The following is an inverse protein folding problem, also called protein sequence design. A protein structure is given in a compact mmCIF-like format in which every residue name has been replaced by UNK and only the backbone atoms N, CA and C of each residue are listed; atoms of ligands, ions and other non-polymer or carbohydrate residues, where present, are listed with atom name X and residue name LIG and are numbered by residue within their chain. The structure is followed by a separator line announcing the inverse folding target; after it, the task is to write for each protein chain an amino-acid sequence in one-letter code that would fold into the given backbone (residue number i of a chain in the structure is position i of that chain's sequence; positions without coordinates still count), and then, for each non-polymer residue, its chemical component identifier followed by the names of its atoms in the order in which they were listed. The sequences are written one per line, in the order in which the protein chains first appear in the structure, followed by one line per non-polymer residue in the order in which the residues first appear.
data_IF_187284936757
#
_entry.id   IF_187284936757
#
_cell.length_a   1.000
_cell.length_b   1.000
_cell.length_c   1.000
_cell.angle_alpha   90.00
_cell.angle_beta   90.00
_cell.angle_gamma   90.00
#
_symmetry.space_group_name_H-M   'P 1'
#
loop_
_entity.id
_entity.type
_entity.pdbx_description
1 polymer ?
#
# COMPACT_ATOMS: atom_id res chain seq x y z
N UNK A 1 1.62 29.88 -34.23
CA UNK A 1 2.73 29.79 -35.07
C UNK A 1 2.87 31.17 -35.81
N UNK A 2 3.52 31.86 -35.79
CA UNK A 2 3.63 33.07 -37.19
C UNK A 2 4.45 32.84 -37.79
N UNK A 3 4.60 32.48 -38.79
CA UNK A 3 5.86 32.34 -39.86
C UNK A 3 5.93 33.54 -40.68
N UNK A 4 7.17 34.22 -41.14
CA UNK A 4 6.81 35.29 -42.08
C UNK A 4 7.05 34.80 -43.87
N UNK A 5 6.30 35.31 -44.90
CA UNK A 5 6.71 34.81 -45.85
C UNK A 5 7.07 35.98 -46.68
N UNK A 6 8.44 35.80 -46.99
CA UNK A 6 9.08 36.64 -47.66
C UNK A 6 9.07 36.79 -49.36
N UNK A 7 8.21 37.70 -50.26
CA UNK A 7 8.74 37.52 -51.37
C UNK A 7 10.04 38.37 -51.74
N UNK A 8 10.27 38.20 -52.62
CA UNK A 8 11.67 39.16 -53.53
C UNK A 8 11.57 40.21 -53.70
N UNK A 9 11.37 41.21 -53.07
CA UNK A 9 11.51 42.85 -53.47
C UNK A 9 11.29 43.21 -51.80
N UNK A 10 12.23 44.15 -51.40
CA UNK A 10 12.65 45.20 -49.96
C UNK A 10 11.15 45.02 -49.38
N UNK A 11 10.82 44.01 -47.94
CA UNK A 11 9.79 44.43 -46.94
C UNK A 11 8.97 43.37 -46.86
N UNK A 12 8.44 42.96 -45.58
CA UNK A 12 7.56 41.76 -45.24
C UNK A 12 6.12 42.84 -45.82
N UNK A 13 5.83 41.82 -46.82
CA UNK A 13 4.69 42.39 -46.97
C UNK A 13 3.68 41.91 -46.67
N UNK A 14 3.47 40.39 -45.99
CA UNK A 14 2.40 39.84 -45.05
C UNK A 14 2.85 38.58 -44.51
N UNK A 15 2.27 38.80 -43.02
CA UNK A 15 2.17 38.31 -41.82
C UNK A 15 1.22 36.64 -42.08
N UNK A 16 1.25 35.59 -41.99
CA UNK A 16 0.40 34.58 -41.90
C UNK A 16 0.11 33.87 -40.65
N UNK A 17 -0.77 33.73 -39.73
CA UNK A 17 -0.73 33.07 -38.87
C UNK A 17 -1.65 32.08 -39.25
N UNK A 18 -1.55 30.87 -38.36
CA UNK A 18 -2.07 30.00 -37.99
C UNK A 18 -2.55 29.98 -36.43
N UNK A 19 -3.80 30.38 -36.14
CA UNK A 19 -4.22 30.36 -34.44
C UNK A 19 -5.05 28.86 -34.74
N UNK A 20 -4.81 28.06 -33.82
CA UNK A 20 -4.97 26.78 -33.23
C UNK A 20 -6.11 26.97 -31.86
N UNK A 21 -7.71 26.58 -32.20
CA UNK A 21 -8.11 26.86 -30.58
C UNK A 21 -7.78 25.32 -29.92
N UNK A 22 -6.80 25.97 -28.64
CA UNK A 22 -6.57 24.54 -27.74
C UNK A 22 -7.26 24.53 -26.40
N UNK A 23 -8.26 25.75 -26.19
CA UNK A 23 -9.23 25.58 -24.98
C UNK A 23 -9.70 24.35 -24.83
N UNK A 24 -10.05 23.22 -25.48
CA UNK A 24 -10.32 22.06 -24.88
C UNK A 24 -9.26 21.26 -24.28
N UNK A 25 -8.12 20.57 -25.16
CA UNK A 25 -7.23 20.34 -24.92
C UNK A 25 -6.74 20.98 -23.40
N UNK A 26 -6.45 22.45 -23.14
CA UNK A 26 -6.03 22.68 -21.93
C UNK A 26 -6.38 22.79 -20.69
N UNK A 27 -8.00 22.66 -21.46
CA UNK A 27 -9.05 22.42 -19.91
C UNK A 27 -9.09 20.82 -19.48
N UNK A 28 -8.40 19.72 -20.57
CA UNK A 28 -8.47 19.00 -19.76
C UNK A 28 -7.54 18.34 -19.53
N UNK A 29 -5.91 19.16 -19.63
CA UNK A 29 -4.79 19.01 -19.00
C UNK A 29 -4.66 19.29 -17.61
N UNK A 30 -5.58 20.47 -17.66
CA UNK A 30 -5.27 21.24 -16.44
C UNK A 30 -6.07 20.10 -15.08
N UNK A 31 -7.49 19.88 -15.75
CA UNK A 31 -8.19 18.77 -14.77
C UNK A 31 -7.72 17.38 -14.57
N UNK A 32 -7.14 17.22 -15.09
CA UNK A 32 -5.75 15.88 -15.28
C UNK A 32 -4.66 16.45 -14.07
N UNK A 33 -3.98 17.70 -14.14
CA UNK A 33 -3.10 17.70 -13.21
C UNK A 33 -3.56 18.18 -11.73
N UNK A 34 -5.08 18.47 -11.78
CA UNK A 34 -5.79 18.93 -10.70
C UNK A 34 -6.23 17.77 -10.13
N UNK A 35 -6.46 16.72 -10.11
CA UNK A 35 -7.11 15.38 -10.37
C UNK A 35 -5.62 14.27 -9.90
N UNK A 36 -4.61 14.16 -10.23
CA UNK A 36 -3.16 13.72 -10.04
C UNK A 36 -2.84 14.68 -8.55
N UNK A 37 -2.67 15.98 -8.88
CA UNK A 37 -1.99 16.41 -7.09
C UNK A 37 -3.06 16.45 -6.30
N UNK A 38 -4.71 16.14 -5.89
CA UNK A 38 -5.58 15.89 -5.19
C UNK A 38 -4.96 14.73 -5.00
N UNK A 39 -4.93 13.16 -5.93
CA UNK A 39 -5.12 12.15 -5.62
C UNK A 39 -3.37 11.87 -4.83
N UNK A 40 -2.23 12.50 -4.92
CA UNK A 40 -0.92 12.58 -4.14
C UNK A 40 -1.43 13.01 -3.34
N UNK A 41 -1.73 14.11 -2.84
CA UNK A 41 -1.81 14.85 -1.32
C UNK A 41 -2.56 13.92 -0.35
N UNK A 42 -3.82 13.61 -0.73
CA UNK A 42 -4.52 12.34 -0.02
C UNK A 42 -3.67 11.27 0.24
N UNK A 43 -3.26 10.47 -0.54
CA UNK A 43 -2.34 9.44 -0.15
C UNK A 43 -1.31 9.79 0.74
N UNK A 44 -0.67 10.90 0.90
CA UNK A 44 0.47 11.04 1.52
C UNK A 44 0.06 11.57 2.98
N UNK A 45 -1.45 11.60 3.68
CA UNK A 45 -1.70 12.14 4.49
C UNK A 45 -1.93 10.56 5.47
N UNK A 46 -2.19 9.82 4.56
CA UNK A 46 -2.70 8.09 5.02
C UNK A 46 -1.18 7.43 5.76
N UNK A 47 -1.75 7.24 7.26
CA UNK A 47 -0.47 6.48 7.92
C UNK A 47 -0.55 5.29 7.40
N UNK A 48 -0.70 4.72 6.84
CA UNK A 48 -0.67 3.41 6.05
C UNK A 48 0.30 3.81 4.72
N UNK A 49 1.56 2.58 4.35
CA UNK A 49 1.77 2.26 3.35
C UNK A 49 0.89 2.11 2.25
N UNK A 50 1.28 2.69 1.18
CA UNK A 50 -0.14 2.39 -0.14
C UNK A 50 1.12 2.36 -1.22
N UNK A 51 0.74 0.73 -1.99
CA UNK A 51 1.24 0.63 -3.02
C UNK A 51 0.68 0.46 -4.37
N UNK A 52 1.10 0.60 -5.24
CA UNK A 52 0.79 -0.09 -7.08
C UNK A 52 1.73 -1.23 -7.20
N UNK A 53 1.22 -2.52 -7.79
CA UNK A 53 2.19 -2.85 -8.46
C UNK A 53 1.68 -2.91 -9.98
N UNK A 54 2.70 -3.69 -10.87
CA UNK A 54 2.19 -4.24 -12.36
C UNK A 54 1.95 -5.79 -11.96
N UNK A 55 1.18 -6.61 -12.96
CA UNK A 55 0.93 -7.88 -12.39
C UNK A 55 1.84 -9.14 -12.15
N UNK A 56 3.54 -8.62 -12.87
CA UNK A 56 4.43 -9.18 -12.40
C UNK A 56 5.23 -8.37 -10.77
N UNK A 57 4.95 -7.38 -10.23
CA UNK A 57 5.01 -7.10 -9.20
C UNK A 57 5.72 -6.19 -8.76
N UNK A 58 6.22 -5.55 -10.70
CA UNK A 58 7.13 -4.45 -9.82
C UNK A 58 5.96 -3.36 -9.28
N UNK A 59 6.93 -2.10 -8.12
CA UNK A 59 6.08 -1.43 -7.51
C UNK A 59 6.20 -0.11 -8.88
N UNK A 60 4.81 0.31 -8.82
CA UNK A 60 4.50 1.47 -9.78
C UNK A 60 3.70 2.81 -9.55
N UNK A 61 4.02 2.54 -7.81
CA UNK A 61 3.66 3.81 -6.79
C UNK A 61 3.99 3.64 -5.56
N UNK A 62 4.43 4.57 -4.76
CA UNK A 62 4.42 3.98 -2.82
C UNK A 62 4.05 5.77 -2.25
N UNK A 63 3.65 5.90 -1.45
CA UNK A 63 3.48 7.01 -0.87
C UNK A 63 4.87 6.99 0.27
N UNK A 64 5.06 8.58 0.96
CA UNK A 64 6.14 8.59 1.66
C UNK A 64 6.33 7.85 2.63
N UNK A 65 5.30 7.19 3.45
CA UNK A 65 5.25 6.21 4.41
C UNK A 65 5.91 5.24 4.02
N UNK A 66 5.18 4.68 3.22
CA UNK A 66 6.02 3.08 2.14
C UNK A 66 7.70 3.77 2.25
N UNK A 67 8.00 4.41 1.88
CA UNK A 67 9.63 4.77 2.29
C UNK A 67 10.05 4.70 3.44
N UNK A 68 9.37 5.01 4.33
CA UNK A 68 9.79 5.37 5.62
C UNK A 68 9.69 4.09 6.65
N UNK A 69 8.49 3.87 6.46
CA UNK A 69 8.09 2.11 6.83
C UNK A 69 9.31 0.89 6.06
N UNK A 70 9.52 0.79 5.22
CA UNK A 70 10.34 -0.26 4.25
C UNK A 70 11.74 0.46 4.65
N UNK A 71 12.27 1.29 4.69
CA UNK A 71 13.63 1.96 4.89
C UNK A 71 14.21 2.33 3.03
N UNK A 72 13.24 1.80 2.53
CA UNK A 72 14.19 2.35 1.53
C UNK A 72 13.87 3.69 0.68
N UNK A 73 14.96 3.98 -0.44
CA UNK A 73 14.87 5.50 -0.48
C UNK A 73 14.07 5.43 -2.10
N UNK A 74 13.76 7.05 -2.44
CA UNK A 74 12.95 7.78 -3.76
C UNK A 74 14.11 6.78 -4.96
N UNK A 75 15.14 6.99 -4.80
CA UNK A 75 16.57 6.19 -5.70
C UNK A 75 16.23 4.76 -6.13
N UNK A 76 16.47 4.18 -4.44
CA UNK A 76 15.80 2.39 -5.10
C UNK A 76 14.23 2.16 -5.69
N UNK A 77 13.87 3.19 -5.35
CA UNK A 77 12.59 3.26 -6.03
C UNK A 77 12.42 3.30 -7.61
N UNK A 78 13.09 4.14 -7.82
CA UNK A 78 13.69 4.34 -9.44
C UNK A 78 14.61 3.36 -9.94
N UNK A 79 14.83 3.24 -9.54
CA UNK A 79 15.63 1.72 -10.39
C UNK A 79 15.19 0.28 -10.28
N UNK A 80 14.00 0.16 -9.56
CA UNK A 80 12.88 -0.55 -9.58
C UNK A 80 12.81 -1.60 -8.52
N UNK A 81 12.12 -1.34 -7.99
CA UNK A 81 11.85 -2.32 -6.17
C UNK A 81 10.44 -3.65 -7.04
N UNK A 82 10.54 -4.56 -6.35
CA UNK A 82 9.51 -5.62 -6.63
C UNK A 82 8.73 -5.79 -5.03
N UNK A 83 7.78 -6.21 -4.81
CA UNK A 83 7.73 -6.86 -3.83
C UNK A 83 8.25 -7.72 -3.61
N UNK A 84 9.27 -8.28 -3.88
CA UNK A 84 10.16 -9.49 -3.60
C UNK A 84 10.98 -8.57 -2.82
N UNK A 85 11.50 -7.67 -2.91
CA UNK A 85 11.84 -6.73 -1.81
C UNK A 85 11.59 -6.50 -0.47
N UNK A 86 10.10 -5.98 -0.54
CA UNK A 86 9.34 -5.58 0.32
C UNK A 86 8.93 -6.68 1.28
N UNK A 87 8.94 -8.18 0.86
CA UNK A 87 8.11 -9.53 1.59
C UNK A 87 9.06 -10.68 1.80
N UNK A 88 9.29 -11.16 2.59
CA UNK A 88 10.73 -12.07 2.71
C UNK A 88 10.29 -13.57 2.32
N UNK A 89 11.23 -13.69 1.40
CA UNK A 89 11.43 -14.83 1.01
C UNK A 89 10.51 -15.90 1.24
N UNK A 90 10.43 -16.53 2.33
CA UNK A 90 9.28 -17.63 3.50
C UNK A 90 8.21 -17.32 2.75
N UNK A 91 7.72 -16.03 1.96
CA UNK A 91 6.05 -15.52 2.13
C UNK A 91 6.06 -15.25 0.31
N UNK A 92 6.77 -15.32 -0.97
CA UNK A 92 6.78 -15.57 -1.39
C UNK A 92 5.86 -15.96 -2.61
N UNK A 93 6.23 -17.26 -2.21
CA UNK A 93 5.09 -18.61 -2.69
C UNK A 93 3.75 -18.69 -2.61
N UNK A 94 3.29 -18.30 -1.00
CA UNK A 94 2.37 -17.96 -0.49
C UNK A 94 1.41 -16.56 -0.98
N UNK A 95 2.27 -15.54 -1.18
CA UNK A 95 1.29 -14.28 -1.60
C UNK A 95 1.69 -14.73 -3.28
N UNK A 96 1.96 -14.98 -4.14
CA UNK A 96 1.66 -15.29 -5.41
C UNK A 96 0.29 -16.36 -5.63
N UNK A 97 0.45 -17.58 -4.81
CA UNK A 97 -0.73 -18.34 -4.88
C UNK A 97 -1.90 -17.39 -4.16
N UNK A 98 -2.05 -16.73 -3.35
CA UNK A 98 -3.05 -15.54 -3.60
C UNK A 98 -3.20 -14.68 -4.01
N UNK A 99 -2.62 -13.64 -4.54
CA UNK A 99 -2.39 -12.96 -5.67
C UNK A 99 -3.40 -13.87 -7.05
N UNK A 100 -2.50 -14.98 -7.97
CA UNK A 100 -3.49 -15.83 -8.49
C UNK A 100 -5.26 -15.60 -7.95
N UNK A 101 -5.44 -16.29 -6.98
CA UNK A 101 -6.50 -16.05 -6.46
C UNK A 101 -7.21 -14.91 -6.38
N UNK A 102 -7.03 -13.86 -6.39
CA UNK A 102 -7.34 -12.73 -6.17
C UNK A 102 -7.62 -12.20 -7.63
N UNK A 103 -6.64 -12.61 -8.63
CA UNK A 103 -6.42 -12.19 -9.95
C UNK A 103 -8.43 -13.07 -10.24
N UNK A 104 -8.20 -14.07 -10.04
CA UNK A 104 -9.32 -15.14 -10.69
C UNK A 104 -10.68 -15.03 -9.30
N UNK A 105 -11.24 -13.46 -8.07
CA UNK A 105 -12.05 -13.58 -7.61
C UNK A 105 -12.33 -14.59 -6.93
N UNK A 106 -11.34 -15.19 -6.36
CA UNK A 106 -11.59 -16.22 -5.56
C UNK A 106 -11.07 -15.96 -3.99
N UNK A 107 -12.13 -16.06 -3.42
CA UNK A 107 -11.95 -15.54 -1.67
C UNK A 107 -10.92 -16.60 -0.98
N UNK A 108 -9.88 -16.00 -0.28
CA UNK A 108 -8.85 -16.27 0.62
C UNK A 108 -8.75 -15.50 1.77
N UNK A 109 -8.63 -16.18 2.57
CA UNK A 109 -8.71 -15.67 4.61
C UNK A 109 -6.87 -15.36 5.21
N UNK A 110 -5.94 -15.57 4.31
CA UNK A 110 -4.68 -15.53 4.54
C UNK A 110 -4.18 -13.65 4.01
N UNK A 111 -4.37 -12.82 4.86
CA UNK A 111 -3.69 -12.08 4.44
C UNK A 111 -2.55 -11.13 5.33
N UNK A 112 -2.26 -12.27 6.36
CA UNK A 112 -0.14 -11.92 6.91
C UNK A 112 0.44 -12.56 6.71
N UNK A 113 1.59 -11.63 6.37
CA UNK A 113 2.84 -11.57 5.38
C UNK A 113 4.25 -11.34 6.42
N UNK A 114 5.06 -11.66 6.12
CA UNK A 114 6.27 -11.26 6.69
C UNK A 114 6.77 -9.83 5.66
N UNK A 115 6.66 -8.90 6.14
CA UNK A 115 7.47 -7.87 5.47
C UNK A 115 8.95 -7.82 5.32
N UNK A 116 9.73 -7.10 4.65
CA UNK A 116 11.42 -7.45 4.72
C UNK A 116 11.48 -5.63 4.67
N UNK A 117 12.74 -5.35 5.43
CA UNK A 117 13.03 -3.88 5.67
C UNK A 117 14.29 -3.92 4.62
N UNK A 118 14.27 -2.61 4.10
CA UNK A 118 16.00 -3.04 3.32
C UNK A 118 17.57 -3.36 4.21
N UNK A 119 17.31 -2.94 5.56
CA UNK A 119 18.33 -3.60 6.32
C UNK A 119 17.92 -5.07 6.70
N UNK A 120 17.51 -5.93 6.08
CA UNK A 120 16.68 -7.55 6.44
C UNK A 120 16.32 -7.72 7.55
N UNK A 121 15.66 -6.43 8.66
CA UNK A 121 14.49 -6.73 9.36
C UNK A 121 13.38 -7.00 8.67
N UNK A 122 12.49 -8.24 9.06
CA UNK A 122 11.44 -8.89 9.01
C UNK A 122 10.34 -8.28 10.79
N UNK A 123 9.28 -8.30 9.89
CA UNK A 123 8.09 -7.38 10.67
C UNK A 123 6.92 -8.08 10.15
N UNK A 124 5.51 -8.61 10.65
CA UNK A 124 4.29 -8.99 10.44
C UNK A 124 3.89 -7.80 9.99
N UNK A 125 3.10 -8.30 8.57
CA UNK A 125 2.29 -7.44 8.00
C UNK A 125 1.30 -8.12 7.72
N UNK A 126 0.12 -6.91 7.27
CA UNK A 126 -0.97 -7.35 6.95
C UNK A 126 -1.85 -6.39 5.75
N UNK A 127 -2.16 -7.42 4.45
CA UNK A 127 -2.28 -6.72 3.56
C UNK A 127 -3.51 -6.90 2.73
N UNK A 128 -4.36 -5.54 2.77
CA UNK A 128 -5.14 -5.48 2.26
C UNK A 128 -5.02 -4.54 0.35
N UNK A 129 -5.49 -5.64 -0.29
CA UNK A 129 -5.38 -5.04 -1.89
C UNK A 129 -6.58 -5.56 -3.14
N UNK A 130 -6.36 -4.83 -4.13
CA UNK A 130 -7.67 -5.18 -5.17
C UNK A 130 -6.80 -4.82 -6.86
N UNK A 131 -7.55 -5.81 -7.29
CA UNK A 131 -6.86 -5.81 -8.86
C UNK A 131 -7.02 -4.56 -9.33
N UNK A 132 -6.03 -3.66 -10.25
CA UNK A 132 -6.41 -2.22 -11.00
C UNK A 132 -6.87 -3.13 -12.76
N UNK A 133 -7.86 -2.87 -12.94
CA UNK A 133 -8.53 -3.29 -13.88
C UNK A 133 -8.37 -2.14 -14.94
N UNK A 134 -8.17 -2.33 -16.39
CA UNK A 134 -7.77 -1.47 -17.28
C UNK A 134 -8.49 -2.55 -18.56
N UNK A 135 -9.43 -1.42 -19.57
CA UNK A 135 -10.06 -1.93 -20.65
C UNK A 135 -10.24 -3.39 -20.02
N UNK A 136 -11.38 -4.07 -18.63
CA UNK A 136 -11.71 -4.97 -18.76
C UNK A 136 -10.82 -6.37 -18.27
N UNK A 137 -8.95 -5.96 -18.10
CA UNK A 137 -8.38 -6.65 -17.65
C UNK A 137 -7.77 -6.03 -16.85
N UNK A 138 -7.18 -7.39 -15.94
CA UNK A 138 -6.37 -6.94 -14.97
C UNK A 138 -4.88 -6.38 -15.49
N UNK A 139 -4.42 -5.17 -14.66
CA UNK A 139 -3.13 -4.79 -15.06
C UNK A 139 -2.31 -4.61 -14.14
N UNK A 140 -2.51 -4.92 -13.07
CA UNK A 140 -1.65 -4.33 -11.48
C UNK A 140 -2.59 -4.57 -10.37
N UNK A 141 -1.64 -4.56 -9.36
CA UNK A 141 -2.61 -4.45 -8.07
C UNK A 141 -2.07 -3.21 -7.03
N UNK A 142 -3.40 -2.71 -6.57
CA UNK A 142 -3.15 -1.81 -5.63
C UNK A 142 -3.77 -2.31 -3.98
N UNK A 143 -2.76 -1.13 -3.25
CA UNK A 143 -3.47 -1.80 -1.57
C UNK A 143 -2.18 -1.40 -0.64
N UNK A 144 -2.48 -1.59 0.84
CA UNK A 144 -2.47 -0.95 1.65
C UNK A 144 -1.76 -2.20 2.78
N UNK A 145 -0.86 -1.54 3.37
CA UNK A 145 0.17 -2.51 4.43
C UNK A 145 -0.18 -2.09 5.93
N UNK A 146 -0.48 -2.91 6.69
CA UNK A 146 -0.60 -2.61 8.00
C UNK A 146 0.80 -3.20 8.65
N UNK A 147 1.30 -2.78 9.56
CA UNK A 147 2.17 -3.43 10.51
C UNK A 147 1.29 -3.74 11.84
N UNK A 148 1.35 -5.15 11.64
CA UNK A 148 1.35 -5.64 12.91
C UNK A 148 1.77 -5.73 14.24
N UNK A 149 2.94 -5.34 14.22
CA UNK A 149 4.06 -5.63 15.36
C UNK A 149 3.59 -5.66 16.68
N UNK A 150 2.75 -3.89 16.75
CA UNK A 150 2.58 -3.79 18.52
C UNK A 150 1.32 -4.65 18.44
N UNK A 151 0.26 -5.22 17.43
CA UNK A 151 -0.82 -5.74 17.89
C UNK A 151 -0.18 -7.39 18.06
N UNK A 152 0.60 -8.15 17.67
CA UNK A 152 1.56 -9.38 17.71
C UNK A 152 1.63 -9.53 18.90
N UNK A 153 2.72 -8.40 19.23
CA UNK A 153 3.08 -7.87 20.82
C UNK A 153 2.36 -8.02 21.66
N UNK A 154 1.17 -7.42 21.84
CA UNK A 154 -0.09 -7.28 22.71
C UNK A 154 -0.80 -9.14 22.79
N UNK A 155 -1.06 -9.38 21.73
CA UNK A 155 -1.37 -10.74 22.03
C UNK A 155 -0.49 -11.85 22.55
N UNK A 156 0.63 -11.57 22.44
CA UNK A 156 1.67 -12.39 23.16
C UNK A 156 1.67 -12.26 24.08
N UNK A 157 1.71 -11.10 24.70
CA UNK A 157 2.05 -10.25 26.19
C UNK A 157 1.01 -11.24 27.05
N UNK A 158 -0.65 -10.59 26.45
CA UNK A 158 -2.01 -11.29 27.13
C UNK A 158 -1.31 -12.59 26.88
N UNK A 159 -1.06 -13.49 25.96
CA UNK A 159 -1.17 -15.12 26.19
C UNK A 159 -0.36 -15.61 27.09
N UNK A 160 1.10 -15.03 27.71
CA UNK A 160 2.17 -15.34 28.53
C UNK A 160 1.53 -15.12 29.69
N UNK A 161 0.87 -14.01 29.78
CA UNK A 161 0.08 -13.27 31.16
C UNK A 161 -1.12 -14.90 31.41
N UNK A 162 -2.17 -14.51 30.19
CA UNK A 162 -2.82 -16.32 30.57
C UNK A 162 -2.38 -17.23 31.50
N UNK A 163 -1.24 -17.97 30.31
CA UNK A 163 0.00 -19.44 30.41
C UNK A 163 0.55 -19.08 32.31
N UNK A 164 0.76 -18.05 32.38
CA UNK A 164 1.76 -17.97 34.01
C UNK A 164 0.33 -17.70 35.04
N UNK A 165 -0.79 -17.23 34.52
CA UNK A 165 -1.57 -17.12 36.06
C UNK A 165 -2.61 -18.32 34.99
N UNK A 166 -2.63 -19.39 34.87
CA UNK A 166 -2.99 -20.60 35.07
C UNK A 166 -2.26 -21.59 36.09
N UNK A 167 -0.97 -21.55 35.55
CA UNK A 167 0.08 -22.30 35.99
C UNK A 167 0.16 -21.86 37.51
N UNK A 168 0.21 -20.80 38.04
CA UNK A 168 -0.15 -20.21 39.25
C UNK A 168 -1.44 -20.62 39.65
N UNK A 169 -2.78 -20.42 39.50
CA UNK A 169 -3.47 -21.15 40.00
C UNK A 169 -4.07 -22.70 40.28
N UNK A 170 -3.22 -23.54 39.18
CA UNK A 170 -3.08 -25.10 38.79
C UNK A 170 -2.01 -25.36 39.94
N UNK A 171 -1.13 -24.39 40.33
CA UNK A 171 0.23 -24.70 41.77
C UNK A 171 -0.31 -24.61 42.97
N UNK A 172 -1.94 -23.76 43.01
CA UNK A 172 -2.31 -23.85 44.32
C UNK A 172 -3.03 -25.18 45.06
N UNK A 173 -2.38 -25.35 46.11
CA UNK A 173 -2.86 -26.65 46.34
C UNK A 173 -4.36 -26.52 46.89
N UNK A 174 -5.05 -25.38 47.54
CA UNK A 174 -6.00 -25.01 48.05
C UNK A 174 -7.30 -24.09 46.76
N UNK A 175 -8.28 -25.06 47.05
CA UNK A 175 -9.17 -24.49 46.50
C UNK A 175 -9.38 -22.94 46.56
N UNK A 176 -9.20 -22.67 44.98
CA UNK A 176 -9.39 -20.84 44.81
C UNK A 176 -10.85 -20.90 44.58
N UNK A 177 -11.79 -19.52 45.08
CA UNK A 177 -13.03 -19.59 44.33
C UNK A 177 -12.88 -17.76 44.37
N UNK A 178 -13.52 -17.73 43.15
CA UNK A 178 -13.79 -16.19 42.53
C UNK A 178 -15.34 -16.28 42.50
N UNK A 179 -15.65 -15.12 42.95
CA UNK A 179 -17.06 -14.31 43.12
C UNK A 179 -17.15 -12.97 42.76
N UNK A 180 -18.31 -12.60 42.43
CA UNK A 180 -18.73 -11.26 41.68
C UNK A 180 -19.33 -10.70 42.94
N UNK A 181 -18.33 -9.22 42.99
CA UNK A 181 -18.66 -9.06 44.31
C UNK A 181 -19.76 -8.14 44.50
N UNK A 182 -20.63 -7.75 43.30
CA UNK A 182 -21.85 -6.73 43.60
C UNK A 182 -22.77 -7.79 43.64
N UNK A 183 -23.01 -8.95 43.01
CA UNK A 183 -24.25 -10.14 43.37
C UNK A 183 -23.73 -11.21 44.27
N UNK A 184 -22.47 -11.73 44.58
CA UNK A 184 -22.46 -12.60 45.21
C UNK A 184 -22.16 -13.64 44.46
N UNK A 185 -22.22 -13.88 43.64
CA UNK A 185 -22.49 -14.95 42.42
C UNK A 185 -21.16 -15.74 42.29
N UNK A 186 -21.32 -16.80 42.33
CA UNK A 186 -19.55 -17.60 41.77
C UNK A 186 -19.43 -16.93 40.23
N UNK A 187 -18.34 -16.57 39.65
CA UNK A 187 -17.94 -16.95 38.92
C UNK A 187 -17.47 -18.18 38.37
N UNK A 188 -18.13 -18.37 36.88
CA UNK A 188 -17.69 -20.06 36.82
C UNK A 188 -16.63 -19.86 35.55
#
# INVERSE_FOLDING_TARGET
MISPVSLKSSGISHYISVNQDITGKKKTEQALEKSRKRFRELTELLPQPLFETTIEGQITYANAISFSTFGFSREDFEQGLSYKDLIAPEDHERLNANLRKKLANIPFGDHEYLGRRKDGSIFPVLIYSAPIIQDGVPSGIRGIILDITERKEIEETLRQNKEKYRHLFQAIPDAVIVADRSSGSLVQ
#
